data_IF_015188695898
#
_entry.id   IF_015188695898
#
_cell.length_a   1.000
_cell.length_b   1.000
_cell.length_c   1.000
_cell.angle_alpha   90.00
_cell.angle_beta   90.00
_cell.angle_gamma   90.00
#
_symmetry.space_group_name_H-M   'P 1'
#
loop_
_entity.id
_entity.type
_entity.pdbx_description
1 polymer ?
#
# COMPACT_ATOMS: atom_id res chain seq x y z
N UNK A 1 -5.03 -18.66 -0.59
CA UNK A 1 -4.06 -17.86 -1.35
C UNK A 1 -2.76 -17.48 -0.44
N UNK A 2 -1.28 -17.54 -1.25
CA UNK A 2 -0.57 -17.17 -0.52
C UNK A 2 0.11 -15.99 -0.83
N UNK A 3 0.35 -15.23 0.49
CA UNK A 3 0.63 -13.65 0.31
C UNK A 3 2.20 -13.43 1.18
N UNK A 4 2.78 -12.87 -0.47
CA UNK A 4 4.54 -12.05 0.38
C UNK A 4 3.90 -10.50 1.02
N UNK A 5 4.63 -10.95 2.03
CA UNK A 5 4.86 -9.43 2.48
C UNK A 5 6.20 -8.74 3.03
N UNK A 6 6.25 -7.50 2.39
CA UNK A 6 7.31 -6.96 2.37
C UNK A 6 7.18 -5.58 3.36
N UNK A 7 7.43 -5.79 4.91
CA UNK A 7 6.79 -4.24 5.33
C UNK A 7 7.78 -3.84 6.11
N UNK A 8 8.00 -2.83 6.24
CA UNK A 8 8.77 -2.00 7.35
C UNK A 8 9.75 -0.81 6.70
N UNK A 9 9.86 -0.27 6.88
CA UNK A 9 11.21 0.60 6.51
C UNK A 9 11.55 1.43 7.62
N UNK A 10 12.72 2.47 7.74
CA UNK A 10 13.32 3.51 8.33
C UNK A 10 12.21 4.01 9.34
N UNK A 11 11.60 4.25 8.84
CA UNK A 11 10.36 5.33 9.39
C UNK A 11 8.83 4.45 10.04
N UNK A 12 8.86 3.37 9.57
CA UNK A 12 7.87 2.57 9.37
C UNK A 12 7.62 1.03 10.38
N UNK A 13 7.73 0.87 11.96
CA UNK A 13 8.42 -0.39 12.14
C UNK A 13 7.61 -1.38 11.85
N UNK A 14 8.43 -2.33 10.99
CA UNK A 14 8.16 -3.67 10.61
C UNK A 14 7.09 -4.44 11.33
N UNK A 15 7.64 -4.30 12.89
CA UNK A 15 6.45 -5.47 13.81
C UNK A 15 5.11 -4.39 14.34
N UNK A 16 5.09 -3.79 13.97
CA UNK A 16 3.88 -3.05 13.66
C UNK A 16 2.65 -3.46 12.91
N UNK A 17 3.57 -2.93 10.77
CA UNK A 17 2.47 -3.30 9.84
C UNK A 17 2.29 -4.97 10.08
N UNK A 18 3.00 -5.67 10.60
CA UNK A 18 3.23 -7.70 10.49
C UNK A 18 1.87 -7.71 11.57
N UNK A 19 1.81 -7.04 13.22
CA UNK A 19 0.61 -6.92 13.66
C UNK A 19 -0.84 -6.68 13.10
N UNK A 20 -0.81 -5.45 12.59
CA UNK A 20 -1.67 -5.07 11.74
C UNK A 20 -2.13 -6.27 10.57
N UNK A 21 -1.74 -6.46 9.82
CA UNK A 21 -1.64 -7.18 8.78
C UNK A 21 -2.19 -8.85 9.51
N UNK A 22 -1.60 -9.41 10.79
CA UNK A 22 -2.21 -10.84 10.93
C UNK A 22 -3.46 -10.44 11.44
N UNK A 23 -3.88 -9.26 12.44
CA UNK A 23 -5.47 -9.06 12.90
C UNK A 23 -6.47 -8.84 11.99
N UNK A 24 -5.59 -8.35 10.35
CA UNK A 24 -6.77 -8.30 9.50
C UNK A 24 -6.81 -9.39 8.49
N UNK A 25 -6.16 -10.22 8.94
CA UNK A 25 -5.90 -11.75 8.06
C UNK A 25 -6.70 -12.79 8.50
N UNK A 26 -6.81 -12.62 9.98
CA UNK A 26 -7.53 -13.62 11.33
C UNK A 26 -8.53 -14.53 10.97
N UNK A 27 -9.56 -13.71 10.37
CA UNK A 27 -11.14 -14.10 9.85
C UNK A 27 -11.07 -14.74 8.57
N UNK A 28 -9.91 -14.89 7.61
CA UNK A 28 -9.90 -15.09 6.41
C UNK A 28 -9.23 -16.56 6.14
N UNK A 29 -10.23 -17.51 5.91
CA UNK A 29 -9.29 -18.80 5.40
C UNK A 29 -8.54 -18.90 4.73
N UNK A 30 -7.59 -20.17 4.60
CA UNK A 30 -6.66 -20.59 3.61
C UNK A 30 -5.64 -19.10 3.13
N UNK A 31 -5.58 -18.04 4.51
CA UNK A 31 -4.42 -17.35 4.14
C UNK A 31 -3.23 -17.79 4.66
N UNK A 32 -1.53 -17.73 3.72
CA UNK A 32 -0.60 -18.04 4.32
C UNK A 32 -0.03 -16.84 4.39
N UNK A 33 0.15 -16.00 4.85
CA UNK A 33 1.52 -14.95 4.84
C UNK A 33 2.61 -15.77 5.11
N UNK A 34 3.83 -15.52 4.12
CA UNK A 34 5.21 -14.99 4.13
C UNK A 34 6.15 -13.69 4.26
N UNK A 35 6.31 -13.60 5.17
CA UNK A 35 7.22 -12.28 5.07
C UNK A 35 8.53 -12.22 4.73
N UNK A 36 8.68 -11.54 4.05
CA UNK A 36 10.11 -11.36 3.07
C UNK A 36 10.76 -10.08 3.01
N UNK A 37 12.26 -9.73 2.91
CA UNK A 37 13.09 -8.78 2.76
C UNK A 37 12.61 -8.19 1.06
N UNK A 38 13.15 -6.96 1.52
CA UNK A 38 13.27 -6.00 -0.31
C UNK A 38 14.24 -7.82 -0.49
N UNK A 39 14.97 -7.57 -0.63
CA UNK A 39 16.44 -8.64 -1.46
C UNK A 39 15.67 -9.94 -1.72
N UNK A 40 14.15 -10.23 -0.73
CA UNK A 40 13.85 -11.95 -1.24
C UNK A 40 13.23 -11.72 -1.89
N UNK A 41 12.14 -10.53 -2.05
CA UNK A 41 11.00 -10.31 -3.00
C UNK A 41 10.78 -11.13 -4.50
N UNK A 42 12.01 -10.07 -5.17
CA UNK A 42 12.65 -11.38 -6.66
C UNK A 42 12.56 -12.88 -7.05
N UNK A 43 13.13 -13.36 -5.60
CA UNK A 43 13.14 -14.65 -5.71
C UNK A 43 11.75 -15.47 -5.29
N UNK A 44 10.81 -14.65 -4.46
CA UNK A 44 9.27 -15.16 -3.97
C UNK A 44 8.65 -14.84 -5.26
N UNK A 45 8.74 -13.96 -5.92
CA UNK A 45 8.11 -13.80 -7.33
C UNK A 45 7.58 -15.29 -7.87
N UNK A 46 8.70 -15.57 -8.02
CA UNK A 46 8.69 -16.88 -8.84
C UNK A 46 8.28 -17.78 -8.33
N UNK A 47 7.84 -17.96 -7.00
CA UNK A 47 6.59 -18.88 -6.70
C UNK A 47 5.21 -18.46 -6.75
N UNK A 48 4.81 -17.45 -7.42
CA UNK A 48 3.77 -16.94 -8.38
C UNK A 48 2.73 -17.10 -7.65
N UNK A 49 2.79 -15.84 -6.14
CA UNK A 49 2.02 -16.08 -4.82
C UNK A 49 0.76 -15.09 -5.69
N UNK A 50 -0.16 -15.52 -4.55
CA UNK A 50 -1.98 -15.17 -5.38
C UNK A 50 -1.70 -13.73 -4.69
N UNK A 51 -1.02 -13.28 -3.94
CA UNK A 51 -0.82 -11.33 -3.71
C UNK A 51 0.67 -11.44 -3.15
N UNK A 52 0.79 -10.31 -3.35
CA UNK A 52 2.11 -9.32 -3.02
C UNK A 52 1.67 -8.07 -1.85
N UNK A 53 2.13 -7.71 -0.78
CA UNK A 53 1.99 -6.76 -0.41
C UNK A 53 3.29 -5.85 0.02
N UNK A 54 3.22 -4.96 -0.26
CA UNK A 54 4.64 -3.82 -0.22
C UNK A 54 3.92 -2.91 1.20
N UNK A 55 4.53 -2.47 1.83
CA UNK A 55 4.25 -1.66 2.91
C UNK A 55 5.85 -0.55 3.56
N UNK A 56 6.38 -0.82 2.32
CA UNK A 56 7.92 0.00 2.74
C UNK A 56 8.63 0.84 1.52
N UNK A 57 8.80 2.15 2.42
CA UNK A 57 9.86 2.73 1.11
C UNK A 57 10.58 2.61 0.63
N UNK A 58 11.48 3.18 -0.57
CA UNK A 58 12.27 2.84 -1.36
C UNK A 58 13.59 3.49 -0.72
N UNK A 59 13.50 4.26 -0.30
CA UNK A 59 14.91 5.05 0.19
C UNK A 59 15.29 3.94 1.92
N UNK A 60 16.66 3.01 2.09
CA UNK A 60 16.94 2.57 2.55
C UNK A 60 17.79 3.10 3.97
N UNK A 61 18.08 4.21 3.73
CA UNK A 61 18.79 5.08 4.80
C UNK A 61 18.69 6.11 4.36
N UNK A 62 17.20 7.11 4.89
CA UNK A 62 17.25 8.32 4.14
C UNK A 62 17.98 9.44 4.99
N UNK A 63 18.18 9.27 5.83
CA UNK A 63 18.56 10.23 6.62
C UNK A 63 20.74 10.31 6.21
N UNK A 64 20.91 9.34 5.91
CA UNK A 64 22.62 8.89 6.13
C UNK A 64 22.99 9.02 4.27
N UNK A 65 22.21 8.29 3.80
CA UNK A 65 22.15 8.09 2.65
C UNK A 65 21.04 8.16 1.81
N UNK A 66 20.01 9.61 1.78
CA UNK A 66 19.05 9.70 0.79
C UNK A 66 19.11 9.21 -0.77
N UNK A 67 20.20 9.06 -1.72
CA UNK A 67 20.15 8.48 -2.89
C UNK A 67 19.74 6.88 -2.73
N UNK A 68 20.11 6.04 -1.84
CA UNK A 68 20.35 4.71 -1.51
C UNK A 68 18.95 4.00 -1.77
N UNK A 69 18.55 3.37 -2.76
CA UNK A 69 17.08 3.11 -2.63
C UNK A 69 17.48 1.27 -2.80
N UNK A 70 16.11 0.55 -2.70
CA UNK A 70 16.15 -0.79 -2.56
C UNK A 70 15.66 -1.16 -4.30
N UNK A 71 15.00 -0.32 -5.09
CA UNK A 71 14.21 -0.35 -6.46
C UNK A 71 15.09 0.10 -7.20
N UNK A 72 16.21 -0.68 -7.89
CA UNK A 72 16.87 -0.55 -9.12
C UNK A 72 15.61 -0.59 -10.24
N UNK A 73 15.87 -0.30 -11.27
CA UNK A 73 15.21 -0.45 -12.86
C UNK A 73 15.11 -1.50 -12.85
N UNK A 74 15.83 -2.46 -12.82
CA UNK A 74 16.17 -3.89 -13.48
C UNK A 74 14.60 -4.53 -11.87
N UNK A 75 14.91 -4.15 -10.72
CA UNK A 75 14.17 -4.77 -9.71
C UNK A 75 12.21 -4.23 -10.38
N UNK A 76 12.32 -2.93 -10.51
CA UNK A 76 11.05 -2.30 -10.93
C UNK A 76 10.40 -3.15 -12.00
N UNK A 77 11.16 -3.50 -13.17
CA UNK A 77 10.85 -3.81 -14.50
C UNK A 77 10.66 -5.25 -13.99
N UNK A 78 11.16 -6.29 -13.32
CA UNK A 78 10.55 -7.57 -12.65
C UNK A 78 9.47 -7.40 -11.89
N UNK A 79 9.08 -6.49 -11.54
CA UNK A 79 7.58 -6.31 -10.72
C UNK A 79 6.93 -5.83 -11.20
N UNK A 80 6.80 -5.37 -12.55
CA UNK A 80 5.99 -4.49 -13.25
C UNK A 80 5.40 -5.96 -14.50
N UNK A 81 6.62 -6.33 -14.85
CA UNK A 81 6.12 -7.47 -15.89
C UNK A 81 5.36 -9.07 -14.79
N UNK A 82 5.78 -9.27 -13.37
CA UNK A 82 5.16 -9.80 -12.90
C UNK A 82 3.39 -9.65 -12.55
N UNK A 83 3.26 -8.25 -12.05
CA UNK A 83 2.09 -7.65 -12.51
C UNK A 83 1.40 -7.97 -13.47
N UNK A 84 2.10 -7.33 -14.78
CA UNK A 84 1.46 -7.52 -16.13
C UNK A 84 1.11 -9.01 -16.46
N UNK A 85 1.82 -9.81 -16.27
CA UNK A 85 1.63 -11.55 -16.42
C UNK A 85 0.36 -11.99 -15.19
N UNK A 86 -0.44 -11.33 -14.53
CA UNK A 86 -1.43 -11.85 -13.47
C UNK A 86 -0.98 -12.14 -12.18
N UNK A 87 -0.09 -11.07 -11.77
CA UNK A 87 0.45 -11.26 -10.95
C UNK A 87 -0.35 -9.98 -9.52
N UNK A 88 -0.85 -10.33 -8.47
CA UNK A 88 -1.70 -9.34 -7.79
C UNK A 88 -0.69 -8.62 -6.95
N UNK A 89 -0.53 -6.81 -7.20
CA UNK A 89 0.10 -6.33 -5.64
C UNK A 89 -0.83 -5.45 -5.42
N UNK A 90 -0.26 -5.09 -3.71
CA UNK A 90 -1.22 -4.16 -3.11
C UNK A 90 0.25 -3.36 -2.28
N UNK A 91 -0.43 -2.11 -2.68
CA UNK A 91 0.91 -0.60 -2.14
C UNK A 91 -0.03 -0.55 -0.81
N UNK A 92 1.07 -0.40 0.34
CA UNK A 92 0.39 0.13 1.70
C UNK A 92 0.99 1.07 1.98
N UNK A 93 0.31 2.56 2.33
CA UNK A 93 0.93 3.06 2.97
C UNK A 93 2.56 3.37 2.16
N UNK A 94 3.36 3.49 2.94
CA UNK A 94 4.67 3.80 2.58
C UNK A 94 4.88 2.64 1.82
N UNK A 95 4.67 1.88 1.07
CA UNK A 95 4.79 1.06 -0.44
C UNK A 95 4.41 2.18 -1.70
N UNK A 96 4.06 3.47 -1.12
CA UNK A 96 3.97 4.49 -2.16
C UNK A 96 5.05 5.79 -2.07
N UNK A 97 5.88 5.66 -1.63
CA UNK A 97 6.94 6.69 -0.83
C UNK A 97 8.42 6.25 -1.31
N UNK A 98 8.61 7.41 -1.99
CA UNK A 98 9.83 7.63 -1.98
C UNK A 98 10.55 6.92 -3.68
N UNK A 99 9.27 6.47 -4.60
CA UNK A 99 9.64 5.84 -5.14
C UNK A 99 9.61 6.98 -6.93
N UNK A 100 10.28 6.79 -7.70
CA UNK A 100 10.63 7.69 -8.89
C UNK A 100 9.34 7.82 -9.64
N UNK A 101 9.08 9.34 -9.77
CA UNK A 101 7.82 9.20 -9.98
C UNK A 101 7.40 9.14 -11.75
N UNK A 102 8.42 9.02 -12.71
CA UNK A 102 8.57 8.60 -14.02
C UNK A 102 9.05 6.97 -13.77
N UNK A 103 8.75 6.40 -12.96
CA UNK A 103 9.22 4.69 -13.32
C UNK A 103 8.20 3.86 -13.20
N UNK A 104 8.36 2.49 -13.75
CA UNK A 104 7.17 2.05 -14.44
C UNK A 104 6.96 1.04 -12.82
N UNK A 105 6.99 1.45 -11.68
CA UNK A 105 6.47 1.11 -10.67
C UNK A 105 5.18 1.80 -9.89
N UNK A 106 5.47 3.41 -10.09
CA UNK A 106 4.75 4.29 -10.09
C UNK A 106 3.75 4.74 -10.94
N UNK A 107 3.82 4.68 -12.51
CA UNK A 107 3.08 3.94 -13.29
C UNK A 107 2.02 2.86 -13.24
N UNK A 108 3.07 1.98 -12.78
CA UNK A 108 2.24 0.60 -12.42
C UNK A 108 0.94 1.00 -11.44
N UNK A 109 1.11 1.61 -10.23
CA UNK A 109 0.37 1.65 -8.88
C UNK A 109 -0.33 3.07 -9.31
N UNK A 110 -0.13 4.16 -10.40
CA UNK A 110 -1.18 4.64 -11.05
C UNK A 110 -1.21 6.39 -10.26
N UNK A 111 -0.78 6.25 -9.21
CA UNK A 111 -0.49 7.37 -8.26
C UNK A 111 0.94 7.48 -7.10
N UNK A 112 1.83 8.84 -6.66
CA UNK A 112 2.31 8.50 -6.28
C UNK A 112 2.79 9.45 -4.73
N UNK A 113 3.29 9.22 -3.67
CA UNK A 113 3.27 10.08 -2.76
C UNK A 113 4.14 10.94 -2.68
N UNK A 114 3.75 12.68 -2.98
CA UNK A 114 4.08 13.49 -3.09
C UNK A 114 4.65 14.15 -1.43
N UNK A 115 3.97 14.34 -0.59
CA UNK A 115 4.49 15.23 0.61
C UNK A 115 3.25 14.82 1.94
N UNK A 116 3.47 14.82 3.07
CA UNK A 116 3.07 15.25 4.24
C UNK A 116 3.11 16.51 4.58
N UNK A 117 2.42 16.80 5.30
CA UNK A 117 2.32 17.80 6.67
C UNK A 117 3.73 17.39 7.81
N UNK A 118 4.20 17.81 8.23
CA UNK A 118 5.16 17.96 9.28
C UNK A 118 4.51 17.08 10.50
N UNK A 119 3.66 17.69 10.79
CA UNK A 119 2.53 16.95 12.37
C UNK A 119 1.87 15.43 12.00
N UNK A 120 1.74 14.50 12.53
CA UNK A 120 0.56 13.57 12.44
C UNK A 120 -0.34 14.66 13.15
N UNK A 121 -1.96 14.65 11.91
CA UNK A 121 -3.11 15.50 11.74
C UNK A 121 -4.18 14.56 12.18
N UNK A 122 -5.42 15.31 12.77
CA UNK A 122 -6.52 14.21 12.17
C UNK A 122 -6.92 14.14 10.70
N UNK A 123 -7.11 13.01 10.12
CA UNK A 123 -7.35 12.87 8.80
C UNK A 123 -8.94 12.20 9.18
N UNK A 124 -9.90 12.62 8.28
CA UNK A 124 -10.78 11.81 8.00
C UNK A 124 -10.93 11.42 6.46
N UNK A 125 -11.45 10.11 6.55
CA UNK A 125 -11.66 9.30 5.41
C UNK A 125 -12.60 8.94 4.86
N UNK A 126 -13.18 9.00 3.61
CA UNK A 126 -14.53 9.25 3.03
C UNK A 126 -14.74 8.68 2.02
N UNK A 127 -15.29 7.24 1.98
CA UNK A 127 -15.30 6.12 0.87
C UNK A 127 -16.20 6.88 -0.55
N UNK A 128 -16.04 6.65 -1.08
CA UNK A 128 -16.18 6.63 -2.95
C UNK A 128 -17.54 5.89 -2.75
N UNK A 129 -18.98 6.42 -2.95
CA UNK A 129 -20.01 4.99 -3.23
C UNK A 129 -19.69 4.35 -4.35
N UNK A 130 -19.13 4.02 -5.29
CA UNK A 130 -19.30 3.50 -6.71
C UNK A 130 -18.32 2.37 -6.62
N UNK A 131 -17.99 1.90 -5.35
CA UNK A 131 -16.75 0.78 -5.58
C UNK A 131 -16.89 -0.39 -4.58
N UNK A 132 -16.86 -1.71 -4.65
CA UNK A 132 -16.88 -3.04 -4.09
C UNK A 132 -16.12 -2.63 -2.99
N UNK A 133 -15.36 -1.95 -2.54
CA UNK A 133 -14.20 -1.57 -1.38
C UNK A 133 -14.91 -0.50 -0.41
N UNK A 134 -16.01 0.44 -1.04
CA UNK A 134 -16.47 1.06 0.02
C UNK A 134 -18.48 0.63 0.25
N UNK A 135 -18.71 -0.18 -0.05
CA UNK A 135 -19.90 -1.02 0.21
C UNK A 135 -20.10 -1.04 1.58
N UNK A 136 -21.17 -0.42 2.65
CA UNK A 136 -21.69 -0.59 4.41
C UNK A 136 -20.67 -0.50 4.97
N UNK A 137 -19.72 1.16 4.80
CA UNK A 137 -18.84 1.14 5.36
C UNK A 137 -19.22 3.00 5.64
N UNK A 138 -18.67 3.42 6.80
CA UNK A 138 -19.21 4.74 7.35
C UNK A 138 -17.85 5.03 7.48
N UNK A 139 -17.77 6.66 7.20
CA UNK A 139 -16.99 7.64 7.46
C UNK A 139 -15.98 7.37 8.71
N UNK A 140 -14.44 7.14 8.82
CA UNK A 140 -13.77 7.48 9.78
C UNK A 140 -12.22 8.67 9.78
N UNK A 141 -11.82 9.13 11.14
CA UNK A 141 -10.84 9.56 10.98
C UNK A 141 -10.36 9.42 12.33
N UNK A 142 -8.49 9.15 12.18
CA UNK A 142 -7.56 8.91 13.09
C UNK A 142 -7.09 10.10 12.93
N UNK A 143 -6.13 9.77 13.77
CA UNK A 143 -4.30 10.41 14.10
C UNK A 143 -3.79 10.31 12.91
N UNK A 144 -2.96 10.43 12.30
CA UNK A 144 -2.13 9.72 11.28
C UNK A 144 -1.18 11.01 10.27
N UNK A 145 -0.38 10.43 9.28
CA UNK A 145 0.33 11.31 8.20
C UNK A 145 -0.67 11.52 7.15
N UNK A 146 -1.40 12.74 7.06
CA UNK A 146 -1.75 12.82 5.72
C UNK A 146 -1.49 13.38 4.42
N UNK A 147 -1.20 12.10 3.54
CA UNK A 147 -0.34 12.16 2.59
C UNK A 147 -1.28 12.71 1.41
N UNK A 148 -0.64 13.24 0.35
CA UNK A 148 -1.16 14.01 -0.44
C UNK A 148 -0.29 13.05 -1.89
N UNK A 149 -1.30 12.61 -2.20
CA UNK A 149 -1.11 11.71 -3.58
C UNK A 149 -1.24 12.66 -5.35
N UNK A 150 -0.29 12.62 -6.48
CA UNK A 150 -0.43 12.87 -7.59
C UNK A 150 -0.62 11.75 -8.17
N UNK A 151 -1.69 12.24 -9.13
CA UNK A 151 -2.57 10.85 -10.50
C UNK A 151 -1.35 11.14 -11.07
N UNK A 152 -1.00 9.66 -12.08
CA UNK A 152 0.18 9.76 -12.64
C UNK A 152 -0.87 8.60 -14.04
N UNK A 153 -1.95 7.68 -13.80
CA UNK A 153 -2.79 6.87 -14.56
C UNK A 153 -4.32 6.75 -14.16
N UNK A 154 -4.73 6.12 -15.13
CA UNK A 154 -6.31 6.43 -14.44
C UNK A 154 -6.79 4.63 -13.97
N UNK A 155 -7.17 5.16 -12.78
CA UNK A 155 -7.13 4.45 -11.49
C UNK A 155 -9.16 4.75 -10.90
N UNK A 156 -9.62 3.81 -10.43
CA UNK A 156 -11.12 3.27 -9.54
C UNK A 156 -10.62 3.98 -8.25
N UNK A 157 -10.90 4.79 -7.84
CA UNK A 157 -10.74 5.41 -6.53
C UNK A 157 -11.66 5.34 -5.73
N UNK A 158 -11.39 4.65 -4.54
CA UNK A 158 -12.60 4.06 -3.10
C UNK A 158 -12.84 4.96 -2.20
N UNK A 159 -11.43 6.17 -1.69
CA UNK A 159 -11.57 6.52 -0.24
C UNK A 159 -10.71 7.50 -0.85
N UNK A 160 -10.84 8.84 -0.08
CA UNK A 160 -10.30 10.21 0.14
C UNK A 160 -10.11 10.74 1.37
N UNK A 161 -8.54 11.16 1.16
CA UNK A 161 -8.86 11.58 2.92
C UNK A 161 -8.66 13.43 2.88
N UNK A 162 -8.71 13.88 4.12
CA UNK A 162 -9.42 15.02 4.75
C UNK A 162 -8.89 15.52 5.52
N UNK A 163 -8.07 16.51 6.00
CA UNK A 163 -7.35 17.16 6.58
C UNK A 163 -7.58 18.93 7.14
N UNK A 164 -7.39 19.44 7.69
CA UNK A 164 -6.99 21.06 7.46
C UNK A 164 -6.18 21.01 6.30
N UNK A 165 -5.10 20.15 5.65
CA UNK A 165 -4.05 21.01 4.92
C UNK A 165 -5.11 20.88 3.56
N UNK A 166 -6.21 20.49 3.57
CA UNK A 166 -7.19 20.02 2.20
C UNK A 166 -7.77 18.65 2.15
N UNK A 167 -7.91 18.16 0.76
CA UNK A 167 -8.03 16.89 0.41
C UNK A 167 -6.99 16.25 -0.72
N UNK A 168 -7.15 14.69 -0.59
CA UNK A 168 -6.06 13.62 -1.30
C UNK A 168 -6.60 12.74 -1.33
N UNK A 169 -6.42 11.85 -2.44
CA UNK A 169 -6.59 10.56 -2.58
C UNK A 169 -6.27 9.17 -1.52
N UNK A 170 -6.92 8.77 -1.11
CA UNK A 170 -5.97 8.04 0.45
C UNK A 170 -6.42 6.41 -0.29
N UNK A 171 -7.21 6.02 -1.43
CA UNK A 171 -7.68 4.64 -1.80
C UNK A 171 -7.45 4.22 -3.10
N UNK A 172 -6.53 3.77 -4.06
CA UNK A 172 -7.75 3.21 -5.32
C UNK A 172 -7.40 1.75 -6.05
N UNK A 173 -8.21 1.17 -6.99
CA UNK A 173 -7.65 0.12 -7.44
C UNK A 173 -7.60 0.45 -8.72
N UNK A 174 -6.69 -0.29 -9.27
CA UNK A 174 -6.42 -0.73 -11.30
C UNK A 174 -5.70 -2.14 -11.73
N UNK A 175 -6.31 -1.77 -12.88
CA UNK A 175 -5.76 -3.23 -13.49
C UNK A 175 -4.26 -2.47 -14.21
N UNK A 176 -3.39 -3.84 -14.86
CA UNK A 176 -2.05 -3.64 -14.98
C UNK A 176 -1.68 -5.15 -15.58
N UNK A 177 -1.73 -5.08 -17.20
CA UNK A 177 -2.04 -5.60 -17.75
C UNK A 177 -2.91 -6.99 -17.11
N UNK A 178 -2.73 -7.89 -17.32
CA UNK A 178 -3.36 -9.26 -16.92
C UNK A 178 -4.13 -9.18 -15.09
N UNK A 179 -2.62 -8.28 -14.05
CA UNK A 179 -2.99 -8.07 -12.75
C UNK A 179 -3.41 -7.19 -12.01
N UNK A 180 -3.80 -7.02 -10.82
CA UNK A 180 -4.96 -6.27 -10.53
C UNK A 180 -3.67 -5.42 -9.10
N UNK A 181 -4.30 -4.22 -9.51
CA UNK A 181 -3.31 -3.01 -8.11
C UNK A 181 -4.10 -2.59 -7.48
N UNK A 182 -4.08 -2.60 -5.83
CA UNK A 182 -4.39 -1.95 -5.04
C UNK A 182 -3.75 -0.57 -4.15
N UNK A 183 -3.83 0.13 -4.06
CA UNK A 183 -3.00 1.29 -3.19
C UNK A 183 -4.48 1.62 -2.46
N UNK A 184 -3.37 1.77 -0.90
CA UNK A 184 -4.37 1.73 0.41
C UNK A 184 -3.48 3.04 1.14
N UNK A 185 -3.50 4.04 1.88
CA UNK A 185 -2.74 4.91 2.60
C UNK A 185 -2.91 4.95 3.84
N UNK A 186 -4.34 4.74 4.89
CA UNK A 186 -3.91 4.32 6.12
C UNK A 186 -3.23 2.96 6.33
N UNK A 187 -1.99 2.77 7.35
CA UNK A 187 -1.91 3.82 8.30
C UNK A 187 -0.61 3.71 9.02
N UNK A 188 -0.01 4.96 9.64
CA UNK A 188 1.38 5.23 9.81
C UNK A 188 1.82 4.54 11.41
N UNK A 189 1.05 4.67 12.02
CA UNK A 189 1.22 4.44 14.09
C UNK A 189 0.09 3.47 14.38
N UNK A 190 0.15 2.90 15.22
CA UNK A 190 0.08 1.77 15.89
C UNK A 190 -1.77 1.70 16.00
N UNK A 191 -2.03 2.77 16.64
CA UNK A 191 -3.31 3.25 17.19
C UNK A 191 -4.22 3.52 15.56
N UNK A 192 -3.94 4.04 14.78
CA UNK A 192 -4.24 4.38 13.23
C UNK A 192 -4.40 2.47 12.59
N UNK A 193 -2.98 1.94 12.57
CA UNK A 193 -3.16 0.68 11.96
C UNK A 193 -3.62 -0.54 12.76
N UNK A 194 -4.15 -0.04 14.15
CA UNK A 194 -5.18 -0.90 14.89
C UNK A 194 -6.43 -0.67 14.46
N UNK A 195 -6.82 0.49 14.32
CA UNK A 195 -8.18 1.06 14.41
C UNK A 195 -9.21 0.25 13.38
N UNK A 196 -10.50 -0.16 14.07
CA UNK A 196 -11.25 -1.16 13.20
C UNK A 196 -11.34 -0.39 11.95
N UNK A 197 -11.84 0.58 11.77
CA UNK A 197 -11.80 0.83 10.19
C UNK A 197 -10.89 0.27 9.29
N UNK A 198 -9.81 0.58 10.22
CA UNK A 198 -9.01 0.10 9.18
C UNK A 198 -8.13 -1.71 9.32
N UNK A 199 -8.86 -2.04 10.17
CA UNK A 199 -8.62 -3.40 9.93
C UNK A 199 -9.55 -3.90 8.95
N UNK A 200 -10.77 -3.53 9.39
CA UNK A 200 -11.63 -3.80 8.30
C UNK A 200 -11.51 -3.63 6.81
N UNK A 201 -10.90 -2.35 6.33
CA UNK A 201 -10.34 -2.34 4.86
C UNK A 201 -9.21 -3.28 4.75
N UNK A 202 -8.19 -3.33 5.57
CA UNK A 202 -7.30 -4.14 4.99
C UNK A 202 -7.49 -5.64 4.51
N UNK A 203 -8.52 -6.00 5.51
CA UNK A 203 -9.41 -7.63 5.46
C UNK A 203 -10.39 -7.70 4.40
N UNK A 204 -10.59 -6.56 3.99
CA UNK A 204 -11.93 -6.28 2.59
C UNK A 204 -10.97 -6.34 1.20
N UNK A 205 -9.87 -5.55 1.50
CA UNK A 205 -8.54 -5.28 0.06
C UNK A 205 -8.29 -6.88 0.12
N UNK A 206 -7.37 -7.33 1.11
CA UNK A 206 -7.12 -8.81 0.64
C UNK A 206 -8.52 -9.53 0.17
N UNK A 207 -9.30 -10.26 0.43
CA UNK A 207 -10.58 -10.62 -0.14
C UNK A 207 -11.22 -10.15 -1.24
N UNK A 208 -10.71 -9.03 -1.53
CA UNK A 208 -11.06 -8.37 -3.19
C UNK A 208 -9.79 -9.08 -4.04
N UNK A 209 -9.02 -9.74 -3.59
CA UNK A 209 -7.55 -10.41 -4.19
C UNK A 209 -8.19 -11.10 -4.90
N UNK A 210 -8.66 -12.16 -3.20
CA UNK A 210 -8.98 -14.01 -3.26
C UNK A 210 -9.89 -13.96 -4.31
#
# INVERSE_FOLDING_TARGET
MKIIAVLGDFYHKEYLLKNALSEAVREIEGIEVVYASRTELLDKLSEKPGLVIVASENRLDPEKNPDKQWMTESVERHITDYVKKGGNWFAWHSGLAGYEENGNYVSMLGGYFTHHPDDLVKVRYDYKDDHVLSHGKDVFAIRDEHYFIERVEKSTYFLESLSAYGASDAGWTRSYGEGKVCCYIPAHNEEGLMNVSVQRDLGAIIRWFK
#
